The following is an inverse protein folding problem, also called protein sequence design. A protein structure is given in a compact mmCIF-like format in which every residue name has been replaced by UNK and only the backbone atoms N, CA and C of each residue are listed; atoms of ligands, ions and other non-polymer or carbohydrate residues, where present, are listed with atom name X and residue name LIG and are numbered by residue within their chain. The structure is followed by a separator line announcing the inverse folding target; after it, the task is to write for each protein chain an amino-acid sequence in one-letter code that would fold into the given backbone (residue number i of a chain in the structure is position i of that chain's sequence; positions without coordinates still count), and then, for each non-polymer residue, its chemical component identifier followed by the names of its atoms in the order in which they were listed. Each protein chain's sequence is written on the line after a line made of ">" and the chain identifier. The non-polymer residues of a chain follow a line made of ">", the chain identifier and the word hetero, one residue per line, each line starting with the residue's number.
data_IF_276418284850
#
_entry.id   IF_276418284850
#
_cell.length_a   1.000
_cell.length_b   1.000
_cell.length_c   1.000
_cell.angle_alpha   90.00
_cell.angle_beta   90.00
_cell.angle_gamma   90.00
#
_symmetry.space_group_name_H-M   'P 1'
#
loop_
_entity.id
_entity.type
_entity.pdbx_description
1 polymer ?
#
# COMPACT_ATOMS: atom_id res chain seq x y z
N UNK A 1 -8.13 2.35 -0.07
CA UNK A 1 -7.69 2.60 -1.00
C UNK A 1 -8.91 2.74 -1.73
N UNK A 2 -9.75 1.54 -1.93
CA UNK A 2 -10.46 0.64 -3.21
C UNK A 2 -11.75 2.02 -2.75
N UNK A 3 -12.39 2.52 -1.94
CA UNK A 3 -13.29 3.78 -2.04
C UNK A 3 -12.84 4.62 -2.96
N UNK A 4 -11.54 5.10 -2.60
CA UNK A 4 -10.94 6.26 -3.54
C UNK A 4 -10.69 5.98 -5.37
N UNK A 5 -10.63 4.85 -5.24
CA UNK A 5 -10.48 4.35 -6.74
C UNK A 5 -11.97 4.12 -7.42
N UNK A 6 -12.56 3.58 -6.55
CA UNK A 6 -13.94 3.57 -7.11
C UNK A 6 -14.68 4.65 -7.52
N UNK A 7 -14.53 5.86 -6.70
CA UNK A 7 -15.22 7.40 -6.72
C UNK A 7 -14.69 8.06 -8.12
N UNK A 8 -12.78 8.13 -7.96
CA UNK A 8 -12.35 8.68 -9.14
C UNK A 8 -12.61 7.49 -10.34
N UNK A 9 -12.63 6.45 -10.60
CA UNK A 9 -13.31 5.83 -11.67
C UNK A 9 -14.64 5.97 -11.90
N UNK A 10 -15.48 6.16 -11.13
CA UNK A 10 -16.66 6.63 -11.30
C UNK A 10 -17.16 8.44 -11.71
N UNK A 11 -16.63 9.34 -11.24
CA UNK A 11 -15.86 10.96 -11.80
C UNK A 11 -15.16 10.66 -12.82
N UNK A 12 -14.86 9.90 -13.48
CA UNK A 12 -14.23 9.47 -14.96
C UNK A 12 -14.93 9.51 -15.81
N UNK A 13 -16.03 8.14 -15.56
CA UNK A 13 -17.41 7.75 -16.30
C UNK A 13 -18.66 9.20 -16.59
N UNK A 14 -18.62 9.68 -15.01
CA UNK A 14 -19.28 10.60 -15.21
C UNK A 14 -19.41 12.10 -15.56
N UNK A 15 -17.97 12.32 -15.43
CA UNK A 15 -17.80 13.37 -16.12
C UNK A 15 -17.55 14.67 -14.86
N UNK A 16 -17.88 14.26 -13.43
CA UNK A 16 -18.55 15.18 -12.40
C UNK A 16 -17.96 14.54 -11.41
N UNK A 17 -17.37 15.00 -10.17
CA UNK A 17 -17.51 14.47 -8.91
C UNK A 17 -18.84 14.78 -8.28
N UNK A 18 -19.64 13.64 -7.92
CA UNK A 18 -20.87 13.62 -7.43
C UNK A 18 -20.76 13.94 -5.73
N UNK A 19 -21.33 15.26 -5.94
CA UNK A 19 -21.00 15.85 -4.59
C UNK A 19 -19.50 16.00 -3.42
N UNK A 20 -18.68 15.71 -4.32
CA UNK A 20 -16.98 16.46 -3.85
C UNK A 20 -16.36 15.07 -3.20
N UNK A 21 -17.37 13.58 -3.43
CA UNK A 21 -17.09 12.49 -3.14
C UNK A 21 -16.33 11.87 -3.14
N UNK A 22 -15.61 12.64 -4.93
CA UNK A 22 -13.88 12.09 -5.52
C UNK A 22 -13.07 12.60 -5.00
N UNK A 23 -13.34 13.92 -4.88
CA UNK A 23 -12.12 14.88 -3.96
C UNK A 23 -12.38 14.09 -2.60
N UNK A 24 -12.89 13.77 -1.73
CA UNK A 24 -12.76 12.97 -0.52
C UNK A 24 -11.95 12.38 -0.39
N UNK A 25 -12.38 11.51 -1.56
CA UNK A 25 -11.93 9.99 -0.66
C UNK A 25 -10.41 9.99 -1.82
N UNK A 26 -10.11 10.86 -2.55
CA UNK A 26 -8.66 10.57 -2.65
C UNK A 26 -8.14 11.48 -1.84
N UNK A 27 -8.24 12.27 -0.84
CA UNK A 27 -7.41 12.83 0.19
C UNK A 27 -6.97 11.72 1.01
N UNK A 28 -8.03 10.90 1.10
CA UNK A 28 -7.68 10.02 2.07
C UNK A 28 -7.03 8.66 1.38
N UNK A 29 -7.44 8.60 0.37
CA UNK A 29 -6.23 7.54 -0.82
C UNK A 29 -4.58 7.96 -0.74
N UNK A 30 -4.39 9.22 -0.83
CA UNK A 30 -3.84 9.98 -1.26
C UNK A 30 -2.64 9.85 0.32
N UNK A 31 -3.00 10.27 1.65
CA UNK A 31 -2.59 10.26 2.64
C UNK A 31 -2.75 8.49 3.21
N UNK A 32 -3.75 7.73 2.78
CA UNK A 32 -3.13 6.28 3.31
C UNK A 32 -2.07 5.74 2.57
N UNK A 33 -1.82 5.71 1.03
CA UNK A 33 -0.66 5.69 0.31
C UNK A 33 0.35 5.83 1.13
N UNK A 34 0.96 7.66 1.35
CA UNK A 34 1.72 7.63 2.40
C UNK A 34 2.15 7.06 3.67
N UNK A 35 0.97 7.24 4.10
CA UNK A 35 1.25 6.10 5.14
C UNK A 35 1.86 4.33 5.54
N UNK A 36 1.19 4.03 3.96
CA UNK A 36 1.79 2.56 3.72
C UNK A 36 3.18 2.58 3.99
N UNK A 37 3.91 3.74 3.34
CA UNK A 37 5.35 3.47 3.22
C UNK A 37 6.16 3.46 4.62
N UNK A 38 5.43 4.81 5.34
CA UNK A 38 6.33 4.67 6.74
C UNK A 38 5.72 3.33 7.46
N UNK A 39 4.35 2.74 7.45
CA UNK A 39 4.43 1.55 8.43
C UNK A 39 4.91 0.34 7.36
N UNK A 40 5.48 0.10 6.53
CA UNK A 40 6.50 -0.48 5.57
C UNK A 40 8.05 -0.34 6.99
N UNK A 41 8.12 0.78 6.90
CA UNK A 41 9.58 1.18 7.60
C UNK A 41 8.93 0.65 9.08
N UNK A 42 8.09 0.70 9.56
CA UNK A 42 7.75 0.31 11.39
C UNK A 42 7.99 -1.09 11.04
N UNK A 43 6.93 -1.97 10.20
CA UNK A 43 7.17 -3.28 10.21
C UNK A 43 8.51 -3.92 9.80
N UNK A 44 9.32 -3.41 9.50
CA UNK A 44 10.55 -3.68 8.81
C UNK A 44 11.81 -3.76 10.05
N UNK A 45 11.30 -2.45 11.05
CA UNK A 45 12.22 -2.16 12.43
C UNK A 45 11.43 -3.09 13.36
N UNK A 46 10.86 -4.19 12.83
CA UNK A 46 9.89 -4.87 13.87
C UNK A 46 9.99 -4.76 15.48
N UNK A 47 7.89 -4.41 15.84
CA UNK A 47 7.49 -4.41 17.14
C UNK A 47 7.84 -3.57 17.79
N UNK A 48 8.33 -2.09 17.43
CA UNK A 48 7.94 -0.97 18.37
C UNK A 48 6.92 -0.45 18.15
N UNK A 49 6.62 -0.62 19.45
CA UNK A 49 4.78 0.18 19.86
C UNK A 49 4.86 1.47 19.76
N UNK A 50 5.74 2.25 20.02
CA UNK A 50 6.45 3.67 20.08
C UNK A 50 6.21 4.36 18.70
N UNK A 51 6.46 3.47 17.62
CA UNK A 51 6.57 3.72 16.47
C UNK A 51 5.27 3.69 15.74
N UNK A 52 4.32 2.77 16.29
CA UNK A 52 3.65 2.51 15.61
C UNK A 52 2.63 3.43 16.14
N UNK A 53 2.12 4.19 17.34
CA UNK A 53 1.42 5.11 17.83
C UNK A 53 2.24 6.72 16.85
N UNK A 54 3.01 7.04 16.63
CA UNK A 54 3.70 8.23 16.11
C UNK A 54 3.36 8.26 14.56
N UNK A 55 3.38 6.80 13.80
CA UNK A 55 2.54 6.98 12.58
C UNK A 55 1.53 7.02 12.81
N UNK A 56 0.35 6.28 13.53
CA UNK A 56 -1.24 7.00 13.49
C UNK A 56 -1.02 8.30 13.99
N UNK A 57 -0.81 9.34 14.54
CA UNK A 57 -0.20 10.62 14.81
C UNK A 57 0.05 11.02 13.78
N UNK A 58 1.07 11.06 12.84
CA UNK A 58 1.37 11.26 11.35
C UNK A 58 0.18 11.23 10.43
N UNK A 59 -0.33 9.85 10.70
CA UNK A 59 -1.57 9.79 9.39
C UNK A 59 -2.51 10.70 10.10
N UNK A 60 -2.89 10.81 10.94
CA UNK A 60 -4.33 12.08 11.72
C UNK A 60 -3.66 13.32 11.00
N UNK A 61 -2.54 13.51 11.76
CA UNK A 61 -1.76 15.01 11.32
C UNK A 61 -1.95 15.17 10.07
N UNK A 62 -1.29 14.68 8.82
CA UNK A 62 -1.24 14.94 7.56
C UNK A 62 -2.84 14.57 6.48
N UNK A 63 -3.51 13.82 7.41
CA UNK A 63 -5.21 13.59 6.58
C UNK A 63 -5.62 15.05 7.23
N UNK A 64 -5.73 15.75 8.20
CA UNK A 64 -5.94 17.13 8.97
C UNK A 64 -5.87 18.26 8.45
N UNK A 65 -4.04 17.89 7.93
CA UNK A 65 -4.16 19.02 6.72
C UNK A 65 -4.38 19.26 5.45
N UNK A 66 -4.91 17.92 4.71
CA UNK A 66 -6.03 17.77 3.72
C UNK A 66 -7.06 18.33 4.31
N UNK A 67 -8.03 18.07 4.85
CA UNK A 67 -8.77 18.95 5.02
C UNK A 67 -9.22 20.33 5.10
N UNK A 68 -8.06 20.82 5.40
CA UNK A 68 -7.74 22.15 5.62
C UNK A 68 -8.24 22.82 3.98
N UNK A 69 -8.62 24.42 3.64
CA UNK A 69 -8.63 24.91 2.82
C UNK A 69 -7.32 25.56 1.92
N UNK A 70 -6.12 25.09 2.65
CA UNK A 70 -5.01 25.49 2.21
C UNK A 70 -4.33 24.12 1.46
N UNK A 71 -4.31 23.25 1.43
CA UNK A 71 -4.44 22.28 0.21
C UNK A 71 -5.14 21.22 -0.02
N UNK A 72 -5.42 20.91 -1.51
CA UNK A 72 -6.45 20.26 -2.36
C UNK A 72 -5.86 19.65 -3.51
N UNK A 73 -7.04 18.38 -3.70
CA UNK A 73 -6.66 18.08 -5.24
C UNK A 73 -7.71 18.29 -6.29
N UNK A 74 -7.29 18.26 -7.76
CA UNK A 74 -7.99 18.33 -8.44
C UNK A 74 -8.50 17.53 -9.09
N UNK A 75 -9.79 16.72 -9.42
CA UNK A 75 -9.87 15.52 -10.22
C UNK A 75 -10.53 16.04 -11.30
N UNK A 76 -9.64 16.02 -12.65
CA UNK A 76 -10.02 16.08 -13.86
C UNK A 76 -10.37 14.73 -14.08
N UNK A 77 -11.67 14.18 -15.05
CA UNK A 77 -12.20 13.05 -15.65
C UNK A 77 -11.44 12.51 -16.53
N UNK A 78 -10.50 13.01 -17.46
CA UNK A 78 -10.20 12.56 -18.56
C UNK A 78 -9.02 11.94 -17.80
N UNK A 79 -7.96 12.28 -16.83
CA UNK A 79 -6.70 11.58 -16.37
C UNK A 79 -6.54 10.59 -15.55
N UNK A 80 -7.78 10.35 -15.09
CA UNK A 80 -7.96 8.81 -13.52
C UNK A 80 -7.15 9.33 -12.88
N UNK A 81 -5.98 10.44 -12.84
CA UNK A 81 -5.18 10.73 -11.51
C UNK A 81 -5.50 11.76 -11.63
N UNK A 82 -5.86 12.04 -9.53
CA UNK A 82 -5.70 13.25 -8.72
C UNK A 82 -4.37 14.31 -9.13
N UNK A 83 -4.57 15.88 -9.73
CA UNK A 83 -3.75 16.69 -9.84
C UNK A 83 -3.32 17.75 -8.96
N UNK A 84 -2.75 17.66 -8.08
CA UNK A 84 -2.30 19.14 -7.02
C UNK A 84 -2.64 20.47 -7.51
N UNK A 85 -3.72 20.69 -6.47
CA UNK A 85 -3.81 22.19 -6.65
C UNK A 85 -3.12 23.15 -6.10
N UNK A 86 -1.78 23.50 -7.45
CA UNK A 86 -1.18 24.41 -6.98
C UNK A 86 -1.62 25.71 -7.19
N UNK A 87 -2.99 26.36 -7.51
CA UNK A 87 -3.71 27.35 -6.79
C UNK A 87 -4.01 27.54 -5.35
N UNK A 88 -3.98 26.58 -4.63
CA UNK A 88 -3.68 26.72 -2.96
C UNK A 88 -1.86 27.19 -2.78
N UNK A 89 -1.68 27.65 -1.35
CA UNK A 89 -0.20 28.18 -1.18
C UNK A 89 0.78 27.36 -0.29
N UNK A 90 -0.31 26.05 -0.02
CA UNK A 90 0.63 25.11 0.86
C UNK A 90 0.65 23.66 0.16
N UNK A 91 -0.47 23.53 -1.25
CA UNK A 91 -0.34 22.22 -1.37
C UNK A 91 1.08 21.93 -2.16
N UNK A 92 2.31 22.51 -2.79
CA UNK A 92 2.80 22.14 -3.05
C UNK A 92 4.44 21.80 -2.20
N UNK A 93 4.33 22.59 -0.90
CA UNK A 93 5.05 22.36 0.31
C UNK A 93 4.64 20.80 0.96
N UNK A 94 3.27 20.90 1.13
CA UNK A 94 2.64 19.81 1.67
C UNK A 94 2.83 18.66 0.75
N UNK A 95 3.10 18.64 -0.43
CA UNK A 95 3.24 17.70 -1.16
C UNK A 95 4.64 16.84 -1.27
N UNK A 96 5.72 18.45 -1.52
CA UNK A 96 7.18 17.93 -1.23
C UNK A 96 7.49 17.52 -0.17
N UNK A 97 7.10 17.55 1.53
CA UNK A 97 7.53 17.08 2.57
C UNK A 97 6.86 16.06 2.72
N UNK A 98 5.35 15.74 2.18
CA UNK A 98 4.69 14.46 2.69
C UNK A 98 5.39 13.24 1.18
N UNK A 99 6.12 13.40 0.12
CA UNK A 99 6.84 12.85 -0.84
C UNK A 99 8.03 12.63 -0.63
N UNK A 100 8.98 13.52 0.33
CA UNK A 100 10.03 13.10 0.87
C UNK A 100 10.00 12.56 1.86
N UNK A 101 9.01 12.42 2.64
CA UNK A 101 8.98 10.91 3.67
C UNK A 101 8.53 9.66 3.47
N UNK A 102 8.13 9.71 2.19
CA UNK A 102 7.70 8.78 2.01
C UNK A 102 8.61 8.12 1.22
N UNK A 103 9.31 8.75 0.15
CA UNK A 103 10.81 7.91 -0.28
C UNK A 103 11.97 7.79 0.34
N UNK A 104 11.92 8.23 1.90
CA UNK A 104 12.94 8.42 3.19
C UNK A 104 12.24 6.78 3.40
N UNK A 105 11.00 6.67 3.81
CA UNK A 105 10.76 5.78 4.83
C UNK A 105 10.57 4.33 3.55
N UNK A 106 10.23 4.71 2.31
CA UNK A 106 10.70 3.37 1.41
C UNK A 106 12.06 2.98 1.58
N UNK A 107 13.00 3.65 1.07
CA UNK A 107 14.50 3.70 1.07
C UNK A 107 15.00 2.84 2.34
N UNK A 108 14.54 3.60 3.34
CA UNK A 108 15.09 3.04 5.21
C UNK A 108 14.18 1.36 5.27
N UNK A 109 12.97 1.48 4.67
CA UNK A 109 12.88 -0.08 4.55
C UNK A 109 13.44 -1.30 4.12
N UNK A 110 13.86 -0.94 2.40
CA UNK A 110 14.55 -1.98 1.64
C UNK A 110 15.70 -1.76 2.51
N UNK A 111 16.63 -0.65 2.88
CA UNK A 111 17.66 -0.94 3.69
C UNK A 111 17.67 -2.40 4.76
N UNK A 112 16.77 -2.03 5.53
CA UNK A 112 16.47 -2.83 6.84
C UNK A 112 16.10 -4.15 5.82
N UNK A 113 15.66 -4.90 4.82
CA UNK A 113 14.97 -5.86 4.29
C UNK A 113 16.28 -6.30 4.34
N UNK A 114 17.31 -5.63 3.45
CA UNK A 114 18.40 -6.20 2.83
C UNK A 114 19.55 -6.87 3.97
N UNK A 115 19.78 -5.75 5.07
CA UNK A 115 20.20 -6.01 6.05
C UNK A 115 19.54 -7.42 6.69
N UNK A 116 18.27 -7.52 7.07
CA UNK A 116 17.87 -9.07 7.24
C UNK A 116 17.82 -10.14 6.42
N UNK A 117 17.46 -9.64 5.18
CA UNK A 117 18.40 -11.19 4.23
C UNK A 117 20.01 -11.05 4.60
N UNK A 118 20.76 -10.52 4.00
CA UNK A 118 22.47 -10.59 4.36
C UNK A 118 22.30 -11.33 5.74
N UNK A 119 21.96 -10.93 7.20
CA UNK A 119 21.99 -11.47 8.51
C UNK A 119 21.27 -13.05 8.48
N UNK A 120 20.08 -13.35 7.77
CA UNK A 120 19.75 -14.55 7.73
C UNK A 120 20.32 -15.33 6.97
N UNK A 121 21.20 -15.30 5.54
CA UNK A 121 21.71 -15.71 5.15
C UNK A 121 22.96 -16.43 5.85
N UNK A 122 23.99 -15.24 6.65
CA UNK A 122 25.00 -15.73 7.21
C UNK A 122 24.78 -16.37 8.39
N UNK A 123 23.46 -15.94 8.82
CA UNK A 123 23.32 -17.02 10.07
C UNK A 123 22.84 -18.61 9.59
N UNK A 124 22.34 -18.72 8.32
CA UNK A 124 22.54 -20.10 7.84
C UNK A 124 23.48 -20.72 7.67
N UNK A 125 24.10 -19.74 6.94
CA UNK A 125 25.87 -20.92 6.69
C UNK A 125 26.69 -21.12 8.00
N UNK A 126 26.24 -20.23 8.65
CA UNK A 126 26.65 -20.70 10.36
C UNK A 126 26.06 -21.80 11.38
N UNK A 127 24.92 -21.82 11.66
CA UNK A 127 24.23 -22.37 11.95
C UNK A 127 24.30 -24.06 12.03
N UNK A 128 23.89 -23.93 9.83
CA UNK A 128 23.04 -25.17 9.44
C UNK A 128 21.39 -25.79 10.26
N UNK A 129 21.30 -25.14 11.21
CA UNK A 129 19.75 -25.70 11.89
C UNK A 129 18.74 -24.79 11.94
N UNK A 130 18.40 -24.25 11.07
CA UNK A 130 17.35 -23.22 11.10
C UNK A 130 15.73 -24.10 11.22
N UNK A 131 15.08 -24.79 11.95
CA UNK A 131 13.77 -24.93 11.86
C UNK A 131 13.09 -23.83 11.64
N UNK A 132 12.18 -23.42 10.30
CA UNK A 132 11.04 -22.72 10.04
C UNK A 132 11.59 -21.91 8.75
N UNK A 133 12.67 -22.45 8.13
CA UNK A 133 13.19 -21.51 6.83
C UNK A 133 12.30 -21.11 5.97
N UNK A 134 11.48 -22.52 5.91
CA UNK A 134 10.69 -21.67 4.31
C UNK A 134 9.33 -20.68 4.86
N UNK A 135 8.82 -20.63 5.80
CA UNK A 135 8.08 -19.53 6.04
C UNK A 135 8.80 -18.13 6.31
N UNK A 136 9.94 -17.95 6.79
CA UNK A 136 10.89 -16.92 6.53
C UNK A 136 11.03 -16.86 5.36
N UNK A 137 11.51 -17.24 4.89
CA UNK A 137 11.71 -17.63 2.95
C UNK A 137 10.93 -17.05 2.03
N UNK A 138 9.48 -17.26 2.02
CA UNK A 138 7.87 -17.25 2.15
C UNK A 138 8.14 -15.33 2.45
N UNK A 139 8.40 -15.34 3.48
CA UNK A 139 7.81 -13.59 4.23
C UNK A 139 8.70 -12.85 3.22
N UNK A 140 10.01 -13.24 3.22
CA UNK A 140 11.24 -12.33 2.51
C UNK A 140 10.72 -12.13 1.09
N UNK A 141 10.55 -13.09 0.46
CA UNK A 141 9.84 -12.95 -1.09
C UNK A 141 8.83 -12.07 -1.33
N UNK A 142 7.91 -11.90 -0.29
CA UNK A 142 7.02 -11.53 0.19
C UNK A 142 7.27 -10.08 -0.18
N UNK A 143 8.16 -9.47 0.70
CA UNK A 143 8.35 -8.29 0.93
C UNK A 143 9.35 -7.69 0.10
N UNK A 144 10.35 -8.84 -0.81
CA UNK A 144 11.11 -8.27 -1.54
C UNK A 144 10.17 -7.65 -2.92
N UNK A 145 9.05 -8.84 -3.48
CA UNK A 145 8.39 -8.40 -4.55
C UNK A 145 7.49 -7.27 -4.49
N UNK A 146 6.80 -7.25 -3.49
CA UNK A 146 5.99 -5.65 -3.03
C UNK A 146 7.00 -4.75 -3.28
N UNK A 147 8.29 -4.74 -2.21
CA UNK A 147 8.96 -3.64 -2.29
C UNK A 147 9.28 -3.12 -3.49
N UNK A 148 9.92 -4.28 -4.59
CA UNK A 148 10.56 -4.12 -5.86
C UNK A 148 9.57 -3.35 -6.90
N UNK A 149 8.32 -3.32 -6.62
CA UNK A 149 7.15 -3.07 -7.39
C UNK A 149 6.85 -1.56 -6.61
N UNK A 150 6.49 -1.28 -5.54
CA UNK A 150 6.17 0.10 -4.89
C UNK A 150 7.66 0.73 -5.53
N UNK A 151 9.31 0.49 -5.67
CA UNK A 151 10.63 1.13 -6.14
C UNK A 151 9.85 1.44 -7.39
N UNK A 152 9.36 0.32 -8.13
CA UNK A 152 9.55 1.08 -9.77
C UNK A 152 8.06 1.54 -9.61
N UNK A 153 7.35 2.10 -9.30
CA UNK A 153 5.84 2.79 -8.94
C UNK A 153 6.40 4.47 -8.88
N UNK A 154 7.03 4.24 -7.57
CA UNK A 154 7.97 5.70 -7.43
C UNK A 154 8.86 5.98 -8.13
N UNK A 155 9.45 5.00 -8.92
CA UNK A 155 10.19 5.79 -9.83
C UNK A 155 9.67 6.21 -10.90
N UNK A 156 8.86 5.41 -11.26
CA UNK A 156 7.77 5.44 -13.00
C UNK A 156 7.20 6.96 -12.81
N UNK A 157 6.40 7.28 -11.41
CA UNK A 157 5.55 8.63 -11.27
C UNK A 157 6.67 9.79 -11.03
N UNK A 158 8.32 9.61 -10.42
CA UNK A 158 9.30 10.71 -10.76
C UNK A 158 9.94 10.87 -11.74
N UNK A 159 9.72 9.87 -12.62
CA UNK A 159 9.79 10.19 -13.81
C UNK A 159 8.91 10.62 -15.22
N UNK A 160 7.59 10.49 -14.42
CA UNK A 160 6.74 11.41 -15.17
C UNK A 160 6.77 13.05 -14.46
N UNK A 161 7.49 13.20 -13.47
CA UNK A 161 7.20 14.72 -13.28
C UNK A 161 8.15 15.37 -13.96
N UNK A 162 9.10 14.29 -14.88
CA UNK A 162 10.45 14.89 -15.56
C UNK A 162 9.92 14.76 -17.07
N UNK A 163 9.08 13.59 -17.89
CA UNK A 163 9.57 13.91 -19.17
C UNK A 163 7.50 13.80 -19.23
N UNK A 164 6.70 13.89 -18.94
CA UNK A 164 5.02 14.29 -18.65
C UNK A 164 4.49 12.99 -19.83
N UNK A 165 4.21 12.36 -19.13
CA UNK A 165 4.30 10.87 -19.66
C UNK A 165 2.47 10.72 -20.18
N UNK A 166 2.90 10.50 -21.45
CA UNK A 166 1.16 10.29 -22.15
C UNK A 166 0.42 9.89 -21.31
N UNK A 167 0.05 8.61 -20.61
CA UNK A 167 -0.72 7.73 -20.56
C UNK A 167 -0.72 7.65 -18.64
N UNK A 168 -0.77 8.42 -18.14
CA UNK A 168 -1.82 8.57 -17.07
C UNK A 168 -2.44 7.41 -16.65
N UNK A 169 -3.41 7.21 -17.27
CA UNK A 169 -4.78 6.27 -17.16
C UNK A 169 -3.87 4.87 -16.77
N UNK A 170 -2.97 4.51 -17.78
CA UNK A 170 -2.62 3.28 -17.25
C UNK A 170 -1.44 3.41 -16.26
N UNK A 171 -0.88 4.40 -16.00
CA UNK A 171 0.01 4.86 -14.31
C UNK A 171 -0.84 4.29 -13.40
N UNK A 172 -2.18 4.86 -13.39
CA UNK A 172 -3.28 4.90 -12.34
C UNK A 172 -3.55 3.30 -12.02
N UNK A 173 -3.93 2.99 -13.12
CA UNK A 173 -4.05 1.05 -13.51
C UNK A 173 -2.95 0.59 -12.80
N UNK A 174 -1.81 0.73 -13.40
CA UNK A 174 -0.92 0.25 -12.37
C UNK A 174 -0.65 -0.10 -11.00
N UNK A 175 -0.97 1.40 -10.65
CA UNK A 175 -0.71 1.97 -9.09
C UNK A 175 -1.87 1.20 -8.39
N UNK A 176 -2.85 1.24 -9.08
CA UNK A 176 -4.40 0.72 -8.26
C UNK A 176 -4.12 -1.19 -8.11
N UNK A 177 -3.82 -1.95 -9.18
CA UNK A 177 -3.76 -3.25 -9.63
C UNK A 177 -2.33 -3.31 -8.13
N UNK A 178 -1.54 -2.91 -8.31
CA UNK A 178 -0.25 -2.84 -7.22
C UNK A 178 -0.53 -2.28 -5.93
N UNK A 179 -1.48 -1.94 -5.57
CA UNK A 179 -1.95 -1.66 -4.10
C UNK A 179 -3.19 -2.32 -3.68
N UNK A 180 -3.92 -2.84 -4.72
CA UNK A 180 -5.32 -3.55 -4.42
C UNK A 180 -5.20 -4.78 -4.74
N UNK A 181 -4.67 -5.50 -5.37
CA UNK A 181 -5.32 -6.47 -6.33
C UNK A 181 -3.24 -7.40 -5.72
N UNK A 182 -2.52 -6.46 -6.01
CA UNK A 182 -0.70 -7.38 -5.83
C UNK A 182 -0.48 -7.94 -4.40
N UNK A 183 -1.14 -7.33 -3.18
CA UNK A 183 -0.73 -7.81 -1.88
C UNK A 183 -1.77 -9.04 -1.94
N UNK A 184 -2.89 -9.54 -1.65
CA UNK A 184 -3.86 -10.16 -1.56
C UNK A 184 -3.65 -11.89 -2.51
N UNK A 185 -3.21 -11.30 -3.92
CA UNK A 185 -2.45 -12.23 -4.86
C UNK A 185 -1.52 -12.84 -4.45
N UNK A 186 -0.70 -12.18 -4.28
CA UNK A 186 0.54 -12.47 -3.28
C UNK A 186 0.70 -13.63 -2.43
N UNK A 187 0.15 -12.75 -1.36
CA UNK A 187 0.04 -13.59 -0.14
C UNK A 187 -0.76 -14.90 0.17
N UNK A 188 -1.85 -15.09 -1.39
CA UNK A 188 -2.44 -16.37 -1.32
C UNK A 188 -1.52 -17.07 -2.36
N UNK A 189 -0.88 -16.60 -2.95
CA UNK A 189 -0.17 -17.46 -3.88
C UNK A 189 0.87 -18.52 -2.75
N UNK A 190 1.49 -17.88 -1.32
CA UNK A 190 2.60 -17.44 -1.08
C UNK A 190 2.23 -18.23 0.38
N UNK A 191 0.83 -18.31 0.99
CA UNK A 191 0.80 -19.13 2.24
C UNK A 191 -0.33 -20.31 1.08
N UNK A 192 0.15 -21.63 1.30
CA UNK A 192 -0.73 -22.60 0.83
C UNK A 192 -1.98 -23.12 2.21
N UNK A 193 -1.78 -22.70 3.05
CA UNK A 193 -3.19 -22.47 4.09
C UNK A 193 -4.50 -21.44 3.91
N UNK A 194 -3.95 -20.39 3.30
CA UNK A 194 -4.94 -19.93 3.24
C UNK A 194 -4.96 -19.69 1.42
N UNK A 195 -4.68 -20.25 0.62
CA UNK A 195 -4.68 -20.99 -0.48
C UNK A 195 -6.17 -22.01 -0.49
N UNK A 196 -5.65 -22.51 0.62
CA UNK A 196 -6.82 -24.05 0.82
C UNK A 196 -7.52 -23.74 1.56
N UNK A 197 -8.08 -22.51 2.43
CA UNK A 197 -9.34 -22.28 2.75
C UNK A 197 -9.57 -21.46 1.86
N UNK A 198 -9.34 -20.61 0.79
CA UNK A 198 -10.18 -19.84 0.32
C UNK A 198 -10.60 -20.46 -1.39
N UNK A 199 -10.02 -21.38 -1.92
CA UNK A 199 -9.97 -22.15 -2.62
C UNK A 199 -10.71 -23.69 -2.40
N UNK A 200 -10.80 -24.22 -1.11
CA UNK A 200 -11.52 -25.23 -0.84
C UNK A 200 -12.62 -24.99 -0.55
N UNK A 201 -13.84 -24.68 -1.03
CA UNK A 201 -15.11 -24.69 -0.64
C UNK A 201 -15.41 -26.42 -0.53
N UNK A 202 -15.17 -26.78 0.08
CA UNK A 202 -15.34 -27.79 0.80
C UNK A 202 -16.28 -28.27 1.84
N UNK A 203 -17.65 -28.29 1.11
CA UNK A 203 -18.74 -28.33 2.05
C UNK A 203 -18.41 -29.51 3.27
N UNK A 204 -18.25 -28.90 4.72
CA UNK A 204 -18.00 -29.48 5.96
C UNK A 204 -20.04 -29.97 6.31
N UNK A 205 -20.14 -31.06 5.36
CA UNK A 205 -21.42 -31.63 5.81
C UNK A 205 -21.33 -32.23 7.66
N UNK A 206 -21.19 -31.27 8.20
CA UNK A 206 -21.30 -31.58 9.79
C UNK A 206 -22.69 -32.36 10.29
N UNK A 207 -22.67 -33.22 9.87
CA UNK A 207 -23.31 -34.61 10.34
C UNK A 207 -23.44 -34.38 11.48
N UNK A 208 -24.43 -33.76 12.28
CA UNK A 208 -24.70 -33.48 13.33
C UNK A 208 -25.89 -35.23 13.87
N UNK A 209 -24.48 -35.49 14.56
CA UNK A 209 -25.42 -36.65 15.14
C UNK A 209 -26.12 -36.19 16.66
N UNK A 210 -27.26 -36.06 16.71
CA UNK A 210 -28.16 -36.02 17.79
C UNK A 210 -27.70 -36.88 18.79
N UNK A 211 -27.18 -37.17 19.71
CA UNK A 211 -27.59 -38.20 20.48
C UNK A 211 -29.09 -38.53 21.45
N UNK A 212 -29.41 -39.23 20.83
CA UNK A 212 -30.91 -39.18 21.69
C UNK A 212 -30.25 -40.73 23.01
N UNK A 213 -30.47 -39.54 24.03
CA UNK A 213 -30.34 -39.63 25.31
C UNK A 213 -31.55 -40.93 25.64
N UNK A 214 -31.52 -41.99 25.94
CA UNK A 214 -32.77 -42.93 26.95
C UNK A 214 -32.99 -42.58 28.36
#
# INVERSE_FOLDING_TARGET
>A
MAPGTFFIGLAAVTGSDFFGLGSFFVKITVSSLRMEGVLGLVLALSRLDVLLTLCWSFYAAHLAVYFTPWTDYILVADTYLPRDDYSRPYTYLNHRIGGTIYDVCIAGSLLCYVVIIVYLIYTKISTKLVKNLQQETSLLVYAISRFSCDATLATVNHLRLVYSVRNAKILYTVVTLNNLLFPPVLYSIMNSAVRREFFNCKKKNTVVQVAVNK
#
